data_IF_048073446447
#
_entry.id   IF_048073446447
#
_cell.length_a   1.000
_cell.length_b   1.000
_cell.length_c   1.000
_cell.angle_alpha   90.00
_cell.angle_beta   90.00
_cell.angle_gamma   90.00
#
_symmetry.space_group_name_H-M   'P 1'
#
loop_
_entity.id
_entity.type
_entity.pdbx_description
1 polymer ?
#
# COMPACT_ATOMS: atom_id res chain seq x y z
N UNK A 1 3.52 6.42 15.78
CA UNK A 1 4.72 5.18 14.20
C UNK A 1 4.92 5.92 13.63
N UNK A 2 4.68 6.26 12.04
CA UNK A 2 5.17 7.11 11.19
C UNK A 2 5.35 8.46 11.39
N UNK A 3 4.98 9.01 11.98
CA UNK A 3 5.78 10.62 12.07
C UNK A 3 6.68 10.26 13.41
N UNK A 4 6.99 9.52 14.37
CA UNK A 4 7.80 8.89 14.80
C UNK A 4 9.14 9.13 14.75
N UNK A 5 9.05 7.70 13.63
CA UNK A 5 10.07 6.77 13.28
C UNK A 5 10.48 7.61 11.37
N UNK A 6 9.95 8.44 11.19
CA UNK A 6 10.11 9.12 9.70
C UNK A 6 9.90 10.52 9.94
N UNK A 7 9.99 11.11 8.87
CA UNK A 7 10.04 12.99 8.29
C UNK A 7 8.64 13.04 8.03
N UNK A 8 8.01 11.92 7.52
CA UNK A 8 6.71 12.26 7.38
C UNK A 8 5.82 13.13 8.52
N UNK A 9 4.58 13.42 8.07
CA UNK A 9 3.82 14.45 8.99
C UNK A 9 1.89 14.29 8.46
N UNK A 10 1.08 13.84 9.01
CA UNK A 10 0.23 14.10 9.31
C UNK A 10 -0.66 14.65 9.77
N UNK A 11 -1.71 15.57 8.71
CA UNK A 11 -2.05 16.75 9.00
C UNK A 11 -3.74 16.56 8.96
N UNK A 12 -4.38 16.80 9.59
CA UNK A 12 -6.20 16.85 9.36
C UNK A 12 -6.24 18.31 8.71
N UNK A 13 -6.61 17.87 7.05
CA UNK A 13 -6.80 18.89 6.50
C UNK A 13 -8.42 18.66 5.44
N UNK A 14 -9.78 18.58 6.25
CA UNK A 14 -10.72 18.91 5.22
C UNK A 14 -10.85 19.28 3.84
N UNK A 15 -9.85 20.47 3.73
CA UNK A 15 -10.18 21.18 2.49
C UNK A 15 -9.01 20.48 1.37
N UNK A 16 -8.08 19.82 2.08
CA UNK A 16 -6.68 19.37 0.81
C UNK A 16 -7.93 18.84 -0.58
N UNK A 17 -7.03 18.83 -1.12
CA UNK A 17 -7.57 18.48 -2.81
C UNK A 17 -7.03 17.28 -2.99
N UNK A 18 -5.92 16.38 -2.57
CA UNK A 18 -5.15 15.58 -2.28
C UNK A 18 -5.12 15.10 -0.97
N UNK A 19 -5.71 13.91 -0.16
CA UNK A 19 -5.52 13.73 0.96
C UNK A 19 -6.10 12.10 1.26
N UNK A 20 -5.09 11.08 2.14
CA UNK A 20 -5.82 10.51 2.52
C UNK A 20 -7.35 10.33 3.60
N UNK A 21 -8.27 9.01 3.22
CA UNK A 21 -9.34 9.20 4.08
C UNK A 21 -8.97 7.74 4.67
N UNK A 22 -9.48 7.79 5.97
CA UNK A 22 -10.19 6.60 6.66
C UNK A 22 -11.44 6.17 7.08
N UNK A 23 -11.76 4.97 5.88
CA UNK A 23 -13.18 4.84 6.02
C UNK A 23 -13.20 3.62 6.56
N UNK A 24 -14.20 3.38 8.13
CA UNK A 24 -14.68 2.10 8.45
C UNK A 24 -15.74 1.38 7.67
N UNK A 25 -15.27 0.19 7.98
CA UNK A 25 -16.46 -0.73 7.36
C UNK A 25 -16.42 -1.77 8.31
N UNK A 26 -17.79 -2.67 8.23
CA UNK A 26 -18.08 -3.94 8.70
C UNK A 26 -16.95 -4.96 8.01
N UNK A 27 -16.20 -6.11 8.55
CA UNK A 27 -15.99 -7.35 8.34
C UNK A 27 -14.22 -7.27 8.32
N UNK A 28 -13.53 -7.82 7.53
CA UNK A 28 -12.05 -8.67 7.41
C UNK A 28 -11.35 -7.61 6.28
N UNK A 29 -12.25 -6.96 5.40
CA UNK A 29 -11.63 -6.39 3.98
C UNK A 29 -10.88 -4.91 4.87
N UNK A 30 -9.54 -4.73 4.21
CA UNK A 30 -8.81 -3.26 4.71
C UNK A 30 -7.59 -3.80 3.26
N UNK A 31 -7.78 -2.87 2.56
CA UNK A 31 -7.37 -2.14 1.33
C UNK A 31 -7.20 -0.77 1.18
N UNK A 32 -6.14 -0.03 0.13
CA UNK A 32 -6.38 1.29 -0.60
C UNK A 32 -6.15 0.61 -2.30
N UNK A 33 -7.18 1.01 -3.21
CA UNK A 33 -7.18 0.71 -4.16
C UNK A 33 -5.82 1.35 -4.96
N UNK A 34 -5.12 2.41 -4.51
CA UNK A 34 -3.93 2.87 -5.09
C UNK A 34 -2.49 2.93 -4.30
N UNK A 35 -1.35 2.49 -4.89
CA UNK A 35 0.17 2.67 -4.57
C UNK A 35 0.23 3.86 -5.04
N UNK A 36 0.75 4.67 -3.53
CA UNK A 36 1.26 6.14 -3.34
C UNK A 36 -0.08 7.55 -4.23
N UNK A 37 0.44 8.51 -4.09
CA UNK A 37 -0.28 9.07 -4.65
C UNK A 37 -1.02 9.24 -5.84
N UNK A 38 -2.39 8.94 -5.64
CA UNK A 38 -3.07 8.74 -7.29
C UNK A 38 -4.39 10.58 -7.28
N UNK A 39 -4.02 11.59 -6.74
CA UNK A 39 -4.53 12.21 -6.50
C UNK A 39 -5.56 12.16 -5.93
N UNK A 40 -6.28 13.76 -5.61
CA UNK A 40 -7.79 13.32 -5.40
C UNK A 40 -7.91 13.19 -3.36
N UNK A 41 -8.94 12.72 -3.41
CA UNK A 41 -9.12 11.86 -1.95
C UNK A 41 -8.82 10.10 -2.36
N UNK A 42 -8.10 9.85 -1.60
CA UNK A 42 -7.88 8.54 -1.87
C UNK A 42 -8.24 7.31 -0.28
N UNK A 43 -9.06 6.67 -0.33
CA UNK A 43 -9.43 5.95 0.74
C UNK A 43 -8.73 4.55 1.00
N UNK A 44 -8.76 4.66 2.74
CA UNK A 44 -7.97 3.42 2.72
C UNK A 44 -9.28 2.93 3.94
N UNK A 45 -9.84 1.70 3.28
CA UNK A 45 -10.75 0.85 3.66
C UNK A 45 -9.86 0.03 4.95
N UNK A 46 -10.84 0.00 6.41
CA UNK A 46 -10.55 -0.37 7.22
C UNK A 46 -11.70 -1.38 8.21
N UNK A 47 -11.41 -2.54 7.66
CA UNK A 47 -12.57 -3.56 8.19
C UNK A 47 -12.22 -3.35 9.45
N UNK A 48 -13.82 -4.26 9.95
CA UNK A 48 -13.92 -4.10 11.76
C UNK A 48 -12.64 -4.82 12.51
N UNK A 49 -12.51 -5.95 11.50
CA UNK A 49 -11.17 -6.93 12.02
C UNK A 49 -10.16 -6.56 11.77
N UNK A 50 -9.81 -5.19 11.25
CA UNK A 50 -8.60 -5.22 10.96
C UNK A 50 -8.10 -3.58 11.59
N UNK A 51 -8.68 -2.82 12.58
CA UNK A 51 -8.48 -2.24 13.40
C UNK A 51 -7.12 -2.31 14.37
N UNK A 52 -6.17 -2.99 13.75
CA UNK A 52 -4.92 -3.12 14.44
C UNK A 52 -4.18 -1.74 13.57
N UNK A 53 -3.23 -1.57 15.01
CA UNK A 53 -2.27 -0.60 15.01
C UNK A 53 -1.57 -0.85 13.45
N UNK A 54 -0.96 -2.02 13.06
CA UNK A 54 0.01 -2.56 12.14
C UNK A 54 -0.67 -3.19 11.09
N UNK A 55 -1.83 -2.80 10.68
CA UNK A 55 -2.66 -3.33 9.65
C UNK A 55 -3.03 -1.94 9.22
N UNK A 56 -3.17 -1.10 9.91
CA UNK A 56 -3.16 0.40 9.38
C UNK A 56 -1.94 1.28 8.79
N UNK A 57 -0.96 0.70 9.74
CA UNK A 57 -0.11 1.11 9.53
C UNK A 57 0.16 0.15 7.71
N UNK A 58 0.07 -0.45 7.71
CA UNK A 58 0.03 -1.71 6.36
C UNK A 58 -0.46 -0.35 5.37
N UNK A 59 -1.91 -0.49 5.65
CA UNK A 59 -2.21 -0.16 4.32
C UNK A 59 -2.49 1.36 4.42
N UNK A 60 -1.46 2.33 5.26
CA UNK A 60 -1.10 3.67 5.23
C UNK A 60 0.01 3.70 4.29
N UNK A 61 1.19 2.30 4.15
CA UNK A 61 2.26 2.31 3.76
C UNK A 61 1.93 2.12 2.27
N UNK A 62 0.53 1.69 1.87
CA UNK A 62 0.18 1.50 0.16
C UNK A 62 -0.13 2.62 -0.13
N UNK A 63 -0.65 3.86 0.53
CA UNK A 63 -1.13 4.73 0.50
C UNK A 63 0.26 6.06 -0.16
N UNK A 64 1.42 5.48 1.19
CA UNK A 64 2.20 6.55 0.82
C UNK A 64 3.08 5.83 -0.67
N UNK A 65 3.10 4.60 -1.12
CA UNK A 65 3.77 4.36 -2.16
C UNK A 65 4.60 3.14 -1.87
N UNK A 66 4.21 2.19 -0.95
CA UNK A 66 5.13 0.63 -0.89
C UNK A 66 3.96 -0.16 -1.47
N UNK A 67 4.71 -1.18 -1.95
CA UNK A 67 4.43 -2.42 -2.46
C UNK A 67 4.18 -3.34 -1.64
N UNK A 68 3.82 -4.65 -1.49
CA UNK A 68 4.34 -5.83 -0.58
C UNK A 68 5.70 -5.75 -1.17
N UNK A 69 6.49 -6.55 0.12
CA UNK A 69 7.94 -6.85 -0.08
C UNK A 69 8.53 -8.02 -0.72
N UNK A 70 7.46 -9.04 -1.15
CA UNK A 70 7.75 -10.16 -1.82
C UNK A 70 7.17 -9.81 -3.35
N UNK A 71 6.56 -8.56 -3.62
CA UNK A 71 6.57 -8.18 -5.06
C UNK A 71 7.84 -7.11 -5.66
N UNK A 72 8.94 -6.97 -4.89
CA UNK A 72 10.66 -6.29 -5.45
C UNK A 72 10.77 -7.37 -6.71
N UNK A 73 11.29 -6.46 -7.43
CA UNK A 73 12.18 -6.72 -8.62
C UNK A 73 13.29 -8.06 -8.55
N UNK A 74 13.97 -7.86 -7.53
CA UNK A 74 15.01 -8.79 -7.20
C UNK A 74 14.52 -9.48 -5.91
N UNK A 75 13.64 -10.21 -5.85
CA UNK A 75 12.75 -10.96 -4.52
C UNK A 75 12.99 -12.49 -5.28
N UNK A 76 13.39 -12.80 -6.47
CA UNK A 76 13.86 -14.40 -6.78
C UNK A 76 15.51 -14.72 -6.37
N UNK A 77 15.98 -13.64 -5.54
CA UNK A 77 17.21 -13.96 -5.01
C UNK A 77 17.07 -14.12 -3.79
N UNK A 78 16.15 -14.59 -3.09
CA UNK A 78 15.72 -14.34 -1.43
C UNK A 78 14.68 -15.57 -1.15
N UNK A 79 13.44 -14.87 -2.12
CA UNK A 79 12.40 -15.95 -1.77
C UNK A 79 12.19 -16.94 -3.21
N UNK A 80 11.33 -17.88 -3.13
CA UNK A 80 10.79 -18.86 -4.35
C UNK A 80 9.26 -19.31 -4.05
N UNK A 81 8.67 -18.60 -4.88
CA UNK A 81 6.88 -18.59 -4.86
C UNK A 81 6.57 -20.48 -5.53
N UNK A 82 6.48 -21.20 -4.46
CA UNK A 82 5.54 -22.34 -5.05
C UNK A 82 4.38 -22.26 -5.86
N UNK A 83 4.55 -22.30 -7.32
CA UNK A 83 2.92 -21.48 -7.61
C UNK A 83 2.24 -23.12 -8.09
N UNK A 84 2.39 -23.94 -7.85
CA UNK A 84 1.76 -24.74 -7.73
C UNK A 84 0.42 -24.52 -6.21
N UNK A 85 1.08 -24.11 -4.89
CA UNK A 85 -0.07 -23.46 -4.16
C UNK A 85 -0.68 -22.39 -4.51
N UNK A 86 -0.38 -21.33 -5.46
CA UNK A 86 -1.14 -20.16 -6.22
C UNK A 86 -2.37 -20.40 -6.27
N UNK A 87 -3.42 -20.27 -6.19
CA UNK A 87 -4.40 -20.08 -7.21
C UNK A 87 -4.58 -19.16 -8.12
N UNK A 88 -5.00 -20.08 -9.42
CA UNK A 88 -4.90 -19.65 -10.80
C UNK A 88 -4.84 -17.43 -10.99
N UNK A 89 -5.65 -17.43 -9.99
CA UNK A 89 -6.72 -15.90 -9.79
C UNK A 89 -6.14 -15.02 -9.23
N UNK A 90 -5.10 -15.64 -8.38
CA UNK A 90 -4.22 -14.86 -7.40
C UNK A 90 -2.80 -14.43 -7.95
N UNK A 91 -2.21 -15.20 -8.79
CA UNK A 91 -0.96 -14.87 -9.63
C UNK A 91 -0.81 -13.45 -9.88
N UNK A 92 -1.64 -12.60 -10.35
CA UNK A 92 -1.31 -11.37 -10.25
C UNK A 92 -0.75 -10.79 -9.06
N UNK A 93 -1.07 -10.91 -7.98
CA UNK A 93 -0.83 -10.71 -6.67
C UNK A 93 1.02 -11.33 -5.77
N UNK A 94 1.13 -12.21 -6.68
CA UNK A 94 2.82 -12.92 -6.54
C UNK A 94 3.38 -12.55 -7.77
N UNK A 95 2.96 -11.34 -8.59
CA UNK A 95 4.30 -11.16 -9.83
C UNK A 95 5.03 -9.82 -9.14
N UNK A 96 5.99 -9.58 -9.33
CA UNK A 96 6.92 -8.22 -9.39
C UNK A 96 6.36 -7.42 -9.86
N UNK A 97 6.50 -6.13 -8.94
CA UNK A 97 6.23 -4.85 -9.56
C UNK A 97 7.22 -4.39 -10.66
N UNK A 98 6.66 -3.79 -11.84
CA UNK A 98 8.07 -3.26 -12.93
C UNK A 98 9.28 -3.14 -12.58
N UNK A 99 9.05 -1.67 -12.13
CA UNK A 99 10.39 -1.09 -11.61
C UNK A 99 10.32 -0.37 -9.80
N UNK A 100 11.62 -0.16 -9.76
CA UNK A 100 11.35 0.85 -8.07
C UNK A 100 11.05 2.14 -8.58
N UNK A 101 10.65 2.43 -9.75
CA UNK A 101 10.34 3.83 -9.62
C UNK A 101 8.89 4.28 -9.89
N UNK A 102 8.16 3.06 -9.25
CA UNK A 102 6.60 2.36 -9.23
C UNK A 102 6.53 2.69 -7.74
N UNK A 103 7.66 2.58 -7.01
CA UNK A 103 7.47 2.67 -5.18
C UNK A 103 7.58 3.88 -4.94
N UNK A 104 7.35 4.75 -5.12
CA UNK A 104 7.29 6.13 -4.58
C UNK A 104 6.96 7.73 -5.28
N UNK A 105 6.21 7.06 -6.24
CA UNK A 105 5.63 8.35 -7.12
C UNK A 105 6.33 9.18 -7.48
N UNK A 106 7.42 9.33 -7.39
CA UNK A 106 8.78 10.05 -7.93
C UNK A 106 8.69 10.08 -9.53
N UNK A 107 7.91 10.72 -10.32
CA UNK A 107 8.34 10.80 -11.78
C UNK A 107 9.82 11.26 -11.98
N UNK A 108 10.40 10.31 -12.50
CA UNK A 108 11.88 10.86 -13.01
C UNK A 108 11.53 11.94 -14.42
N UNK A 109 12.14 12.81 -13.57
CA UNK A 109 11.78 14.26 -14.20
C UNK A 109 13.51 14.14 -15.12
N UNK A 110 13.58 13.74 -16.51
CA UNK A 110 14.28 13.79 -17.31
C UNK A 110 14.94 15.49 -17.50
#
# INVERSE_FOLDING_TARGET
MWEESTCLRFRENMASRDAIRYVLEKGDSCFTEYIGRNGGHQDIIIGSECAEEYVVAHETGHALGFWHTHQRPDRDRHISINWKNVMEEATASFMPFRSMLQAFGIRQVR
#
